data_IF_167760467054
#
_entry.id   IF_167760467054
#
_cell.length_a   1.000
_cell.length_b   1.000
_cell.length_c   1.000
_cell.angle_alpha   90.00
_cell.angle_beta   90.00
_cell.angle_gamma   90.00
#
_symmetry.space_group_name_H-M   'P 1'
#
loop_
_entity.id
_entity.type
_entity.pdbx_description
1 polymer ?
#
# COMPACT_ATOMS: atom_id res chain seq x y z
N UNK A 1 -27.40 21.07 7.98
CA UNK A 1 -27.45 19.62 7.74
C UNK A 1 -28.07 19.22 9.56
N UNK A 2 -28.76 18.49 9.13
CA UNK A 2 -29.51 18.04 10.69
C UNK A 2 -29.08 17.31 11.73
N UNK A 3 -28.85 17.58 12.91
CA UNK A 3 -28.12 16.75 14.32
C UNK A 3 -28.04 15.32 13.86
N UNK A 4 -29.14 14.56 13.43
CA UNK A 4 -29.85 13.36 13.44
C UNK A 4 -28.56 12.80 11.94
N UNK A 5 -27.70 13.29 11.61
CA UNK A 5 -26.98 12.99 10.39
C UNK A 5 -26.01 12.90 11.25
N UNK A 6 -25.24 13.63 11.94
CA UNK A 6 -24.01 13.52 12.73
C UNK A 6 -24.22 12.77 13.87
N UNK A 7 -25.26 12.50 14.22
CA UNK A 7 -25.32 11.39 15.54
C UNK A 7 -25.00 9.99 14.62
N UNK A 8 -25.58 9.77 13.29
CA UNK A 8 -25.15 8.23 12.86
C UNK A 8 -23.86 8.47 12.42
N UNK A 9 -23.47 9.04 12.08
CA UNK A 9 -22.05 9.72 11.21
C UNK A 9 -21.08 9.73 12.47
N UNK A 10 -21.26 9.74 14.13
CA UNK A 10 -20.15 9.45 15.48
C UNK A 10 -19.17 8.59 15.40
N UNK A 11 -19.57 7.73 14.84
CA UNK A 11 -18.73 6.76 14.76
C UNK A 11 -17.15 6.84 13.86
N UNK A 12 -17.68 7.87 12.54
CA UNK A 12 -16.61 8.17 11.81
C UNK A 12 -15.63 9.22 12.24
N UNK A 13 -16.30 10.21 13.34
CA UNK A 13 -15.42 11.11 13.89
C UNK A 13 -14.84 11.04 15.13
N UNK A 14 -15.42 9.83 15.55
CA UNK A 14 -14.70 9.30 17.22
C UNK A 14 -12.84 9.01 16.77
N UNK A 15 -12.53 8.40 15.84
CA UNK A 15 -10.56 8.84 15.91
C UNK A 15 -10.08 10.04 15.94
N UNK A 16 -10.76 10.57 15.32
CA UNK A 16 -10.61 12.14 15.31
C UNK A 16 -10.59 13.52 17.08
N UNK A 17 -11.49 12.35 17.72
CA UNK A 17 -12.04 13.62 18.48
C UNK A 17 -11.46 13.12 19.90
N UNK A 18 -11.68 11.51 19.99
CA UNK A 18 -10.93 11.06 21.20
C UNK A 18 -9.61 10.57 21.19
N UNK A 19 -8.50 10.86 22.08
CA UNK A 19 -7.35 10.05 22.53
C UNK A 19 -7.06 9.91 23.69
N UNK A 20 -7.31 8.19 23.34
CA UNK A 20 -7.00 7.39 24.82
C UNK A 20 -5.66 7.36 25.61
N UNK A 21 -5.37 6.96 26.39
CA UNK A 21 -3.82 6.69 27.05
C UNK A 21 -3.05 5.28 25.80
N UNK A 22 -3.43 4.36 25.50
CA UNK A 22 -3.32 3.88 24.06
C UNK A 22 -2.42 4.64 23.14
N UNK A 23 -3.29 5.67 23.02
CA UNK A 23 -2.64 6.65 21.45
C UNK A 23 -1.17 6.95 21.96
N UNK A 24 -1.05 7.36 23.42
CA UNK A 24 0.47 7.81 23.86
C UNK A 24 1.47 6.62 23.82
N UNK A 25 0.68 6.03 24.33
CA UNK A 25 2.07 4.51 24.54
C UNK A 25 2.17 4.35 23.48
N UNK A 26 1.20 4.01 22.31
CA UNK A 26 1.48 4.48 20.85
C UNK A 26 3.01 4.91 20.56
N UNK A 27 2.32 6.48 20.19
CA UNK A 27 3.24 7.29 19.75
C UNK A 27 4.63 7.18 20.36
N UNK A 28 4.60 6.86 21.86
CA UNK A 28 5.97 7.06 22.72
C UNK A 28 6.46 5.47 22.17
N UNK A 29 6.41 4.55 21.89
CA UNK A 29 7.13 3.26 21.79
C UNK A 29 7.35 3.21 20.09
N UNK A 30 6.28 3.81 19.24
CA UNK A 30 6.95 4.16 17.42
C UNK A 30 7.65 5.74 17.67
N UNK A 31 8.13 5.92 19.14
CA UNK A 31 9.03 7.39 19.06
C UNK A 31 10.51 6.81 19.64
N UNK A 32 10.52 5.47 20.26
CA UNK A 32 12.05 5.23 20.29
C UNK A 32 12.35 4.06 19.07
N UNK A 33 11.64 3.61 18.50
CA UNK A 33 11.68 2.75 16.84
C UNK A 33 12.46 4.29 16.70
N UNK A 34 11.49 5.10 15.69
CA UNK A 34 12.56 6.32 15.05
C UNK A 34 13.59 6.68 15.42
N UNK A 35 13.41 7.03 16.71
CA UNK A 35 14.76 7.35 17.81
C UNK A 35 16.40 6.39 17.17
N UNK A 36 15.85 5.30 17.60
CA UNK A 36 16.99 3.86 17.44
C UNK A 36 17.07 4.36 15.92
N UNK A 37 16.48 4.27 14.85
CA UNK A 37 16.40 4.68 13.67
C UNK A 37 17.47 5.64 13.06
N UNK A 38 17.09 6.90 13.28
CA UNK A 38 17.72 8.25 13.30
C UNK A 38 19.54 8.54 14.09
N UNK A 39 19.37 7.18 15.55
CA UNK A 39 20.55 7.19 15.86
C UNK A 39 21.40 6.30 14.75
N UNK A 40 20.99 5.14 14.34
CA UNK A 40 21.34 4.28 13.54
C UNK A 40 22.26 5.05 12.26
N UNK A 41 21.00 5.81 11.44
CA UNK A 41 21.06 6.83 10.25
C UNK A 41 22.24 7.70 10.59
N UNK A 42 22.33 8.31 11.53
CA UNK A 42 23.29 9.57 11.72
C UNK A 42 24.85 8.69 12.64
N UNK A 43 24.83 7.37 12.75
CA UNK A 43 25.82 6.97 13.07
C UNK A 43 26.91 6.27 11.52
N UNK A 44 25.65 5.98 10.46
CA UNK A 44 26.25 5.70 9.08
C UNK A 44 26.37 6.83 8.43
N UNK A 45 25.79 8.39 8.82
CA UNK A 45 26.84 9.43 7.89
C UNK A 45 27.32 9.68 8.49
N UNK A 46 28.14 9.79 9.50
CA UNK A 46 29.29 10.15 9.97
C UNK A 46 30.42 9.18 10.10
N UNK A 47 30.63 8.00 9.90
CA UNK A 47 31.41 7.17 10.15
C UNK A 47 31.29 6.79 8.18
N UNK A 48 30.27 6.54 7.31
CA UNK A 48 30.20 6.00 5.86
C UNK A 48 29.44 4.64 6.25
N UNK A 49 29.17 4.17 4.93
CA UNK A 49 28.58 2.34 4.98
C UNK A 49 29.33 1.47 5.56
N UNK A 50 30.55 1.27 5.67
CA UNK A 50 31.26 1.01 6.71
C UNK A 50 31.39 0.16 8.15
N UNK A 51 29.99 0.84 8.97
CA UNK A 51 29.76 0.42 9.90
C UNK A 51 27.79 -0.22 9.88
N UNK A 52 27.82 -0.92 8.59
CA UNK A 52 26.90 -1.34 7.87
C UNK A 52 27.03 -3.08 7.74
N UNK A 53 26.37 -3.78 7.04
CA UNK A 53 27.02 -5.61 6.63
C UNK A 53 26.84 -5.67 5.05
N UNK A 54 26.88 -4.18 4.91
CA UNK A 54 27.38 -4.00 2.73
C UNK A 54 28.91 -3.81 2.65
N UNK A 55 29.24 -4.75 2.41
CA UNK A 55 30.51 -4.84 1.07
C UNK A 55 30.22 -5.81 -0.22
N UNK A 56 31.50 -5.58 -0.74
CA UNK A 56 31.60 -6.31 -2.18
C UNK A 56 31.41 -8.04 -1.78
N UNK A 57 30.95 -8.32 -2.57
CA UNK A 57 30.19 -8.04 -3.70
C UNK A 57 28.35 -8.51 -3.34
N UNK A 58 28.44 -8.00 -1.79
CA UNK A 58 26.91 -7.56 -1.46
C UNK A 58 26.55 -6.18 -1.08
N UNK A 59 26.64 -5.59 -1.98
CA UNK A 59 26.37 -3.86 -2.03
C UNK A 59 25.45 -3.35 -1.84
N UNK A 60 24.20 -4.40 -2.12
CA UNK A 60 22.71 -4.09 -1.50
C UNK A 60 21.77 -5.22 -0.65
N UNK A 61 21.71 -4.81 1.07
CA UNK A 61 21.55 -5.40 1.66
C UNK A 61 19.65 -5.03 2.15
N UNK A 62 19.53 -4.50 3.53
CA UNK A 62 18.45 -4.64 3.68
C UNK A 62 17.70 -3.34 3.37
N UNK A 63 18.43 -1.83 3.22
CA UNK A 63 18.03 -0.90 2.40
C UNK A 63 17.28 -1.14 1.09
N UNK A 64 17.80 -1.81 0.29
CA UNK A 64 17.13 -1.52 -0.60
C UNK A 64 15.92 -2.81 -0.77
N UNK A 65 15.92 -3.93 0.14
CA UNK A 65 15.10 -5.25 0.46
C UNK A 65 13.96 -4.17 0.85
N UNK A 66 14.22 -3.71 1.92
CA UNK A 66 13.16 -2.48 2.30
C UNK A 66 12.50 -1.77 1.02
N UNK A 67 13.38 -0.99 0.51
CA UNK A 67 13.03 -0.06 -0.50
C UNK A 67 11.50 -0.91 -1.75
N UNK A 68 12.02 -1.94 -2.32
CA UNK A 68 11.44 -3.22 -3.25
C UNK A 68 10.31 -3.16 -2.44
N UNK A 69 10.10 -3.74 -0.71
CA UNK A 69 9.23 -3.86 -0.19
C UNK A 69 8.10 -3.25 0.46
N UNK A 70 8.44 -1.83 0.83
CA UNK A 70 7.46 -0.48 0.61
C UNK A 70 7.24 -0.40 -0.68
N UNK A 71 7.82 0.19 -1.66
CA UNK A 71 7.16 0.16 -2.78
C UNK A 71 6.08 -0.87 -3.34
N UNK A 72 6.62 -1.89 -3.07
CA UNK A 72 5.41 -2.89 -3.26
C UNK A 72 4.56 -2.53 -3.03
N UNK A 73 4.46 -2.56 -1.19
CA UNK A 73 2.98 -2.19 -0.60
C UNK A 73 2.22 -0.85 -1.01
N UNK A 74 3.07 -0.42 -1.63
CA UNK A 74 1.85 1.15 -2.51
C UNK A 74 1.12 0.67 -3.06
N UNK A 75 0.97 -0.25 -3.93
CA UNK A 75 0.60 -0.78 -5.07
C UNK A 75 -0.93 -1.61 -4.65
N UNK A 76 -1.33 -1.66 -3.35
CA UNK A 76 -2.54 -1.82 -2.25
C UNK A 76 -3.55 -0.67 -2.71
N UNK A 77 -3.16 0.12 -2.61
CA UNK A 77 -4.01 1.63 -2.46
C UNK A 77 -4.46 2.25 -3.59
N UNK A 78 -3.39 1.82 -4.46
CA UNK A 78 -3.55 2.97 -5.73
C UNK A 78 -4.55 1.77 -7.01
N UNK A 79 -3.80 0.66 -6.65
CA UNK A 79 -4.30 0.04 -7.98
C UNK A 79 -5.64 -1.20 -6.89
N UNK A 80 -6.12 -1.53 -6.25
CA UNK A 80 -7.47 -1.59 -5.39
C UNK A 80 -8.37 -0.57 -5.70
N UNK A 81 -7.93 0.51 -5.01
CA UNK A 81 -8.74 1.69 -5.28
C UNK A 81 -9.10 1.83 -6.32
N UNK A 82 -8.86 1.80 -6.83
CA UNK A 82 -8.75 2.40 -8.67
C UNK A 82 -9.62 1.66 -9.66
N UNK A 83 -9.14 0.43 -9.29
CA UNK A 83 -9.66 -0.84 -10.44
C UNK A 83 -11.10 -1.06 -9.64
N UNK A 84 -11.22 -1.27 -8.57
CA UNK A 84 -12.53 -1.34 -7.40
C UNK A 84 -13.67 0.39 -7.97
N UNK A 85 -12.97 1.31 -7.92
CA UNK A 85 -14.00 2.49 -8.26
C UNK A 85 -14.37 2.35 -10.14
N UNK A 86 -13.60 1.83 -10.74
CA UNK A 86 -13.52 1.95 -12.19
C UNK A 86 -14.73 0.76 -12.82
N UNK A 87 -14.63 -0.39 -12.06
CA UNK A 87 -15.17 -1.82 -11.87
C UNK A 87 -16.65 -1.48 -11.09
N UNK A 88 -16.79 0.13 -10.32
CA UNK A 88 -18.08 0.55 -9.94
C UNK A 88 -18.74 -0.48 -8.81
N UNK A 89 -17.52 -1.01 -7.83
CA UNK A 89 -17.74 -2.03 -6.71
C UNK A 89 -17.88 -1.15 -5.54
N UNK A 90 -19.55 -1.16 -5.19
CA UNK A 90 -19.87 0.06 -4.00
C UNK A 90 -19.30 -0.59 -2.85
N UNK A 91 -18.99 -2.02 -2.35
CA UNK A 91 -18.23 -2.47 -1.30
C UNK A 91 -16.91 -1.83 -1.13
N UNK A 92 -16.51 -1.17 -2.26
CA UNK A 92 -15.23 -0.29 -1.51
C UNK A 92 -15.08 0.91 -0.69
N UNK A 93 -16.23 0.99 -0.78
CA UNK A 93 -15.97 2.46 -0.26
C UNK A 93 -15.68 2.95 1.41
N UNK A 94 -16.10 1.70 2.03
CA UNK A 94 -15.07 2.21 3.26
C UNK A 94 -13.81 1.80 3.21
N UNK A 95 -13.04 0.97 2.38
CA UNK A 95 -11.72 0.44 2.19
C UNK A 95 -11.02 1.61 1.50
N UNK A 96 -11.54 2.28 0.22
CA UNK A 96 -10.43 2.74 -0.19
C UNK A 96 -9.57 3.83 0.06
N UNK A 97 -9.88 4.74 1.16
CA UNK A 97 -9.21 5.75 1.72
C UNK A 97 -8.02 5.18 2.23
N UNK A 98 -8.28 3.97 3.18
CA UNK A 98 -7.47 3.22 4.18
C UNK A 98 -6.22 2.88 2.87
N UNK A 99 -6.54 2.41 1.64
CA UNK A 99 -5.59 1.87 0.87
C UNK A 99 -4.92 3.24 0.62
N UNK A 100 -5.50 4.33 -0.10
CA UNK A 100 -4.70 5.43 -0.56
C UNK A 100 -3.70 5.99 0.40
N UNK A 101 -4.27 6.09 1.66
CA UNK A 101 -3.23 6.49 2.64
C UNK A 101 -2.10 5.47 3.01
N UNK A 102 -2.85 4.35 3.30
CA UNK A 102 -0.88 3.35 3.10
C UNK A 102 -0.19 3.77 1.98
N UNK A 103 -1.01 3.67 0.20
CA UNK A 103 0.07 3.92 -0.55
C UNK A 103 0.89 5.17 0.00
N UNK A 104 0.86 6.40 0.06
CA UNK A 104 1.39 7.97 0.23
C UNK A 104 2.02 7.63 1.14
N UNK A 105 2.05 6.80 2.45
CA UNK A 105 3.06 6.33 3.57
C UNK A 105 3.85 5.87 2.65
N UNK A 106 3.79 4.96 2.77
CA UNK A 106 4.70 3.58 2.18
C UNK A 106 5.88 4.37 0.95
N UNK A 107 4.97 4.94 -0.07
CA UNK A 107 5.76 5.93 -0.57
C UNK A 107 7.07 6.79 -0.43
N UNK A 108 6.46 7.25 0.49
CA UNK A 108 7.44 8.25 0.92
C UNK A 108 8.45 7.68 1.77
N UNK A 109 8.12 6.60 2.54
CA UNK A 109 9.41 5.48 3.61
C UNK A 109 10.35 4.85 2.30
N UNK A 110 9.71 4.21 1.22
CA UNK A 110 10.31 3.84 0.44
C UNK A 110 11.25 4.39 -0.09
N UNK A 111 11.24 5.97 -0.75
CA UNK A 111 11.89 6.42 -1.18
C UNK A 111 12.94 7.11 -0.19
N UNK A 112 12.67 7.40 0.93
CA UNK A 112 13.84 7.42 2.24
C UNK A 112 15.02 6.55 2.19
N UNK A 113 14.35 5.10 1.61
CA UNK A 113 15.49 4.14 2.12
C UNK A 113 16.82 4.13 0.81
N UNK A 114 16.32 4.80 -0.07
CA UNK A 114 17.02 5.39 -1.29
C UNK A 114 18.49 6.23 -1.07
N UNK A 115 17.48 7.20 -0.28
CA UNK A 115 18.80 7.78 0.62
C UNK A 115 19.70 7.64 2.18
N UNK A 116 19.08 6.36 2.61
CA UNK A 116 19.96 6.01 3.37
C UNK A 116 20.88 4.40 2.48
N UNK A 117 20.76 4.24 1.29
CA UNK A 117 21.51 3.79 1.08
C UNK A 117 22.68 4.70 0.07
N UNK A 118 21.98 5.65 -0.46
CA UNK A 118 23.47 6.12 -1.24
C UNK A 118 24.15 6.22 -0.55
N UNK A 119 24.60 6.55 0.84
CA UNK A 119 26.02 7.01 1.78
C UNK A 119 26.25 8.04 1.60
N UNK A 120 25.76 9.17 0.56
CA UNK A 120 26.21 10.29 0.07
C UNK A 120 25.28 11.10 -0.44
N UNK A 121 24.36 11.41 0.83
CA UNK A 121 22.70 12.22 -0.09
C UNK A 121 23.16 13.20 -0.37
N UNK A 122 24.25 14.11 -0.15
CA UNK A 122 24.58 15.44 -0.71
C UNK A 122 24.58 14.87 -1.91
N UNK A 123 24.92 14.46 -3.08
CA UNK A 123 25.24 14.24 -4.28
C UNK A 123 23.59 13.37 -5.05
N UNK A 124 22.97 12.97 -4.17
CA UNK A 124 21.44 12.80 -4.99
C UNK A 124 20.98 13.78 -6.06
N UNK A 125 21.25 14.80 -6.13
CA UNK A 125 21.15 16.02 -7.15
C UNK A 125 21.99 15.61 -8.57
N UNK A 126 22.91 15.21 -8.42
CA UNK A 126 23.65 14.40 -9.63
C UNK A 126 22.80 13.88 -10.13
N UNK A 127 21.69 12.70 -9.98
CA UNK A 127 21.03 11.27 -10.72
C UNK A 127 20.19 12.53 -11.50
N UNK A 128 20.07 14.16 -10.75
CA UNK A 128 18.76 14.84 -11.99
C UNK A 128 19.85 15.71 -12.82
N UNK A 129 20.68 16.12 -12.53
CA UNK A 129 21.35 17.19 -13.14
C UNK A 129 22.34 16.93 -14.40
N UNK A 130 23.31 15.64 -13.49
CA UNK A 130 23.94 14.49 -14.78
C UNK A 130 23.39 13.59 -15.18
N UNK A 131 22.51 13.12 -15.02
CA UNK A 131 21.78 11.50 -15.30
C UNK A 131 21.47 11.45 -16.99
N UNK A 132 21.94 10.48 -17.34
CA UNK A 132 21.60 9.99 -18.76
C UNK A 132 20.22 9.48 -18.32
N UNK A 133 19.78 9.95 -19.84
CA UNK A 133 18.23 9.05 -20.07
C UNK A 133 18.20 7.75 -19.99
N UNK A 134 19.77 7.06 -20.24
CA UNK A 134 19.56 5.78 -20.74
C UNK A 134 19.90 4.85 -19.23
N UNK A 135 19.93 5.62 -18.34
CA UNK A 135 19.88 5.05 -17.16
C UNK A 135 18.53 4.54 -16.20
N UNK A 136 18.76 3.33 -16.19
CA UNK A 136 17.63 2.85 -15.15
C UNK A 136 17.38 3.64 -14.11
N UNK A 137 18.67 3.77 -13.25
CA UNK A 137 18.46 4.74 -11.75
C UNK A 137 17.57 5.98 -12.21
N UNK A 138 17.65 6.46 -13.22
CA UNK A 138 17.09 7.85 -13.14
C UNK A 138 15.40 7.96 -13.66
N UNK A 139 15.04 6.63 -14.67
CA UNK A 139 13.85 5.88 -14.73
C UNK A 139 13.16 5.75 -13.44
N UNK A 140 14.27 5.21 -12.32
CA UNK A 140 13.07 4.54 -11.05
C UNK A 140 12.88 6.24 -10.26
N UNK A 141 14.19 7.34 -10.37
CA UNK A 141 13.82 8.04 -9.64
C UNK A 141 13.06 9.22 -10.05
N UNK A 142 12.61 9.42 -11.38
CA UNK A 142 11.29 9.95 -11.96
C UNK A 142 10.15 9.29 -12.22
N UNK A 143 10.09 7.71 -12.09
CA UNK A 143 8.68 7.34 -11.55
C UNK A 143 8.66 6.93 -10.71
N UNK A 144 9.47 6.73 -9.70
CA UNK A 144 8.74 6.96 -8.29
C UNK A 144 8.09 8.27 -7.82
N UNK A 145 8.73 9.50 -8.11
CA UNK A 145 8.51 10.78 -7.94
C UNK A 145 6.95 10.81 -8.94
N UNK A 146 6.67 11.00 -10.10
CA UNK A 146 5.57 10.73 -10.54
C UNK A 146 4.43 10.24 -9.95
N UNK A 147 4.71 8.62 -9.40
CA UNK A 147 3.92 7.91 -8.29
C UNK A 147 3.19 8.18 -6.97
N UNK A 148 4.45 9.08 -6.68
CA UNK A 148 4.21 10.05 -5.49
C UNK A 148 3.41 10.86 -5.27
N UNK A 149 3.69 11.92 -6.51
CA UNK A 149 2.70 12.91 -6.71
C UNK A 149 1.61 12.69 -7.34
N UNK A 150 0.74 11.67 -8.28
CA UNK A 150 0.05 11.00 -9.02
C UNK A 150 -0.58 10.30 -7.52
N UNK A 151 -0.07 9.69 -6.87
CA UNK A 151 -0.82 9.02 -5.86
C UNK A 151 -1.55 10.00 -4.64
N UNK A 152 -1.13 10.89 -4.14
CA UNK A 152 -0.89 12.43 -3.09
C UNK A 152 -2.34 12.37 -3.80
N UNK A 153 -2.22 13.38 -4.99
CA UNK A 153 -3.43 13.96 -5.75
C UNK A 153 -4.42 13.05 -5.73
N UNK A 154 -4.76 11.93 -6.08
CA UNK A 154 -6.00 10.81 -6.12
C UNK A 154 -6.04 10.82 -4.53
N UNK A 155 -5.36 10.56 -3.46
CA UNK A 155 -5.86 10.40 -2.26
C UNK A 155 -6.53 12.10 -1.52
N UNK A 156 -5.48 13.55 -2.25
CA UNK A 156 -6.64 14.32 -1.87
C UNK A 156 -7.57 15.20 -2.10
N UNK A 157 -7.72 14.38 -3.64
CA UNK A 157 -9.23 14.91 -4.16
C UNK A 157 -10.02 14.20 -3.23
N UNK A 158 -10.38 13.25 -3.24
CA UNK A 158 -11.64 12.71 -2.40
C UNK A 158 -12.01 13.32 -0.52
N UNK A 159 -10.38 13.54 -0.35
CA UNK A 159 -10.41 14.24 1.08
C UNK A 159 -11.14 15.51 1.35
N UNK A 160 -11.09 16.65 0.19
CA UNK A 160 -11.58 17.50 0.30
C UNK A 160 -12.42 18.26 0.47
N UNK A 161 -13.97 17.66 0.34
CA UNK A 161 -15.23 17.38 0.84
C UNK A 161 -15.48 16.72 2.29
N UNK A 162 -14.38 15.64 2.53
CA UNK A 162 -14.49 15.50 3.45
C UNK A 162 -14.09 16.38 4.86
N UNK A 163 -13.10 17.17 4.59
CA UNK A 163 -12.14 18.40 5.16
C UNK A 163 -12.83 19.69 5.20
N UNK A 164 -14.11 19.65 4.41
CA UNK A 164 -14.80 20.94 4.42
C UNK A 164 -15.72 20.44 5.49
N UNK A 165 -16.35 19.21 5.87
CA UNK A 165 -16.93 18.54 6.43
C UNK A 165 -16.53 18.86 8.29
N UNK A 166 -15.41 18.43 8.11
CA UNK A 166 -14.39 18.36 9.48
C UNK A 166 -14.35 20.14 9.78
N UNK A 167 -13.78 21.23 8.18
CA UNK A 167 -14.04 22.70 8.78
C UNK A 167 -15.47 23.00 9.40
N UNK A 168 -16.36 22.48 9.47
CA UNK A 168 -17.71 22.80 9.75
C UNK A 168 -18.11 22.30 10.73
N UNK A 169 -17.54 21.51 11.53
CA UNK A 169 -18.11 20.71 12.74
C UNK A 169 -16.64 20.49 13.44
N UNK A 170 -15.30 20.94 13.66
CA UNK A 170 -14.49 20.60 13.98
C UNK A 170 -13.54 21.61 14.67
N UNK A 171 -14.33 22.95 15.29
CA UNK A 171 -13.73 24.33 15.76
C UNK A 171 -11.60 24.24 15.81
N UNK A 172 -11.16 23.51 16.84
CA UNK A 172 -10.17 23.43 17.05
C UNK A 172 -8.95 23.54 16.43
N UNK A 173 -9.59 23.17 15.04
CA UNK A 173 -7.93 23.04 13.63
C UNK A 173 -8.83 23.69 12.42
N UNK A 174 -10.00 24.50 12.72
CA UNK A 174 -10.70 25.44 11.65
C UNK A 174 -9.86 25.98 10.69
N UNK A 175 -8.58 26.42 10.94
CA UNK A 175 -7.90 27.31 10.26
C UNK A 175 -6.82 25.71 8.90
N UNK A 176 -6.59 25.30 9.43
CA UNK A 176 -6.04 24.30 8.85
C UNK A 176 -6.70 23.44 7.93
N UNK A 177 -7.99 22.93 8.13
CA UNK A 177 -9.14 22.49 6.97
C UNK A 177 -9.76 23.90 6.43
N UNK A 178 -9.71 24.82 6.70
CA UNK A 178 -10.21 26.51 6.10
C UNK A 178 -8.87 25.95 4.51
N UNK A 179 -7.89 26.15 5.08
CA UNK A 179 -6.47 26.18 3.62
C UNK A 179 -6.84 24.53 2.94
N UNK A 180 -7.27 23.49 3.52
CA UNK A 180 -6.48 22.26 2.92
C UNK A 180 -8.63 22.18 1.93
N UNK A 181 -8.98 22.57 2.45
CA UNK A 181 -10.94 22.49 1.80
C UNK A 181 -10.70 23.39 0.77
N UNK A 182 -9.67 24.28 -0.10
CA UNK A 182 -9.92 24.88 -1.03
C UNK A 182 -10.88 25.91 -1.64
N UNK A 183 -11.27 26.20 -0.46
CA UNK A 183 -12.63 26.73 -0.78
C UNK A 183 -14.29 25.69 -1.24
N UNK A 184 -14.23 24.99 -0.91
CA UNK A 184 -14.97 23.44 -1.19
C UNK A 184 -16.64 23.99 -0.20
N UNK A 185 -17.65 24.26 -0.84
CA UNK A 185 -19.03 24.78 -0.45
C UNK A 185 -20.18 23.67 -1.05
N UNK A 186 -19.44 22.48 -1.96
CA UNK A 186 -20.48 22.05 -2.24
C UNK A 186 -21.34 21.73 -2.99
N UNK A 187 -21.25 23.32 -4.24
CA UNK A 187 -22.21 23.19 -5.08
C UNK A 187 -22.19 22.17 -5.99
N UNK A 188 -23.29 21.92 -6.74
CA UNK A 188 -22.98 20.61 -8.06
C UNK A 188 -22.26 20.99 -8.89
N UNK A 189 -21.67 22.40 -9.58
CA UNK A 189 -20.58 22.33 -10.43
C UNK A 189 -19.22 21.80 -9.67
N UNK A 190 -18.95 22.19 -8.25
CA UNK A 190 -17.76 21.56 -7.75
C UNK A 190 -17.82 19.95 -7.38
N UNK A 191 -18.73 19.42 -7.28
CA UNK A 191 -19.17 17.69 -7.55
C UNK A 191 -18.76 17.22 -8.43
N UNK A 192 -19.55 17.88 -9.44
CA UNK A 192 -19.21 17.17 -11.20
C UNK A 192 -17.55 17.61 -11.27
N UNK A 193 -17.21 18.88 -11.05
CA UNK A 193 -15.40 18.95 -11.48
C UNK A 193 -14.97 18.23 -10.64
N UNK A 194 -14.82 17.56 -9.69
CA UNK A 194 -14.31 16.73 -8.83
C UNK A 194 -14.43 15.55 -9.08
N UNK A 195 -15.82 14.89 -9.11
CA UNK A 195 -15.68 13.43 -9.55
C UNK A 195 -15.07 13.44 -11.23
N UNK A 196 -15.38 13.95 -11.71
CA UNK A 196 -14.52 14.20 -13.41
C UNK A 196 -12.71 14.20 -13.06
N UNK A 197 -12.63 14.95 -11.92
CA UNK A 197 -11.24 14.71 -11.81
C UNK A 197 -10.79 13.13 -10.85
N UNK A 198 -11.44 12.89 -10.17
CA UNK A 198 -11.22 11.28 -9.31
C UNK A 198 -11.22 10.97 -10.44
N UNK A 199 -12.21 10.53 -11.30
CA UNK A 199 -11.86 9.94 -12.60
C UNK A 199 -11.22 9.59 -13.52
N UNK A 200 -10.73 11.06 -13.94
CA UNK A 200 -9.33 10.62 -14.59
C UNK A 200 -7.84 10.62 -13.56
N UNK A 201 -8.09 10.90 -12.50
CA UNK A 201 -7.15 10.09 -11.81
C UNK A 201 -7.20 8.56 -11.59
N UNK A 202 -8.57 8.26 -11.19
CA UNK A 202 -8.58 6.75 -11.06
C UNK A 202 -7.78 5.70 -12.72
N UNK A 203 -8.02 6.38 -13.79
CA UNK A 203 -7.58 5.93 -14.90
C UNK A 203 -6.14 6.34 -15.01
N UNK A 204 -5.47 7.64 -14.87
CA UNK A 204 -4.24 7.70 -14.65
C UNK A 204 -2.92 7.03 -14.06
N UNK A 205 -3.58 6.45 -12.35
CA UNK A 205 -2.91 6.22 -11.37
C UNK A 205 -2.53 4.77 -11.56
N UNK A 206 -3.27 4.06 -12.64
CA UNK A 206 -3.13 2.69 -12.71
C UNK A 206 -2.14 2.03 -13.63
N UNK A 207 -1.56 2.75 -14.86
CA UNK A 207 -0.57 2.40 -15.80
C UNK A 207 0.59 3.48 -15.12
N UNK A 208 0.69 4.60 -14.33
CA UNK A 208 1.58 5.07 -13.62
C UNK A 208 2.40 4.18 -12.52
N UNK A 209 1.28 3.20 -12.04
CA UNK A 209 1.36 2.47 -10.58
C UNK A 209 2.46 1.22 -11.55
N UNK A 210 1.71 0.67 -12.24
CA UNK A 210 2.60 -0.34 -13.17
C UNK A 210 3.64 -0.54 -14.11
N UNK A 211 3.77 1.35 -14.55
CA UNK A 211 5.20 1.78 -14.96
C UNK A 211 6.52 1.33 -13.69
N UNK A 212 5.74 2.01 -12.40
CA UNK A 212 6.77 2.06 -11.21
C UNK A 212 7.76 0.76 -11.42
N UNK A 213 6.48 0.49 -11.03
CA UNK A 213 7.41 -1.19 -10.04
C UNK A 213 7.80 -2.23 -11.86
N UNK A 214 7.65 -2.01 -12.47
CA UNK A 214 8.16 -2.48 -14.15
C UNK A 214 9.23 -1.82 -14.12
N UNK A 215 9.75 -0.26 -14.03
CA UNK A 215 10.81 0.15 -13.86
C UNK A 215 11.64 -0.28 -13.03
N UNK A 216 11.13 -0.10 -11.29
CA UNK A 216 12.00 -1.00 -10.69
C UNK A 216 12.87 -2.03 -10.78
N UNK A 217 11.73 -3.49 -11.75
CA UNK A 217 11.96 -4.36 -12.00
C UNK A 217 13.93 -4.66 -12.83
N UNK A 218 13.35 -3.41 -13.72
CA UNK A 218 14.38 -3.39 -14.69
C UNK A 218 15.68 -2.70 -13.84
N UNK A 219 16.02 -2.04 -13.37
CA UNK A 219 17.31 -2.01 -12.55
C UNK A 219 17.78 -3.08 -11.98
N UNK A 220 17.14 -4.28 -11.94
CA UNK A 220 17.65 -5.58 -11.48
C UNK A 220 17.81 -6.10 -13.01
N UNK A 221 16.85 -6.30 -13.64
CA UNK A 221 16.86 -7.10 -14.71
C UNK A 221 18.11 -6.94 -16.06
N UNK A 222 18.49 -5.30 -16.01
CA UNK A 222 19.26 -5.10 -17.06
C UNK A 222 20.98 -5.14 -16.63
N UNK A 223 20.65 -5.89 -15.23
CA UNK A 223 22.30 -6.23 -14.62
C UNK A 223 22.84 -7.10 -15.21
N UNK A 224 24.15 -7.61 -14.59
CA UNK A 224 24.79 -8.96 -15.30
C UNK A 224 24.74 -10.13 -14.01
N UNK A 225 24.21 -9.85 -13.21
CA UNK A 225 23.68 -10.42 -11.92
C UNK A 225 23.10 -11.71 -12.49
N UNK A 226 23.49 -12.91 -12.28
CA UNK A 226 22.84 -14.15 -12.24
C UNK A 226 21.18 -14.59 -11.39
N UNK A 227 20.11 -14.54 -12.45
CA UNK A 227 18.68 -14.53 -11.98
C UNK A 227 18.06 -13.90 -11.63
N UNK A 228 18.67 -12.55 -12.22
CA UNK A 228 17.79 -11.28 -12.58
C UNK A 228 17.47 -11.36 -14.11
N UNK A 229 18.00 -11.93 -14.57
CA UNK A 229 17.76 -11.95 -16.56
C UNK A 229 16.96 -12.96 -17.37
N UNK A 230 15.61 -12.06 -16.67
CA UNK A 230 14.24 -12.66 -16.66
C UNK A 230 13.21 -11.65 -17.52
N UNK A 231 12.49 -11.91 -18.39
CA UNK A 231 11.57 -11.49 -19.05
C UNK A 231 10.47 -11.35 -17.87
N UNK A 232 9.92 -12.42 -17.53
CA UNK A 232 9.13 -12.16 -16.71
C UNK A 232 9.61 -11.66 -15.14
N UNK A 233 10.12 -11.00 -15.21
CA UNK A 233 10.40 -10.16 -13.98
C UNK A 233 9.98 -8.83 -13.87
N UNK A 234 9.47 -7.87 -14.56
CA UNK A 234 8.51 -7.36 -14.75
C UNK A 234 7.09 -7.70 -14.40
N UNK A 235 6.49 -8.75 -14.63
CA UNK A 235 5.76 -8.83 -14.19
C UNK A 235 5.21 -9.40 -13.07
N UNK A 236 6.66 -10.20 -12.71
CA UNK A 236 6.26 -10.53 -11.39
C UNK A 236 6.39 -9.78 -10.40
N UNK A 237 7.10 -8.39 -10.31
CA UNK A 237 7.39 -7.33 -9.39
C UNK A 237 5.90 -6.70 -9.39
N UNK A 238 5.65 -6.39 -10.24
CA UNK A 238 3.83 -6.19 -10.47
C UNK A 238 2.92 -7.00 -9.24
N UNK A 239 2.87 -8.62 -10.27
CA UNK A 239 2.34 -8.98 -9.43
C UNK A 239 2.30 -9.50 -7.70
N UNK A 240 3.73 -9.98 -7.60
CA UNK A 240 3.99 -9.11 -5.75
C UNK A 240 4.37 -8.26 -5.55
N UNK A 241 4.07 -7.14 -5.86
CA UNK A 241 4.06 -5.68 -5.32
C UNK A 241 2.03 -5.23 -5.10
N UNK A 242 1.03 -6.11 -5.80
CA UNK A 242 -0.32 -6.07 -5.25
C UNK A 242 -0.39 -7.05 -4.59
N UNK A 243 0.06 -8.11 -4.37
CA UNK A 243 -0.17 -9.64 -3.23
C UNK A 243 0.24 -8.79 -2.24
N UNK A 244 1.66 -8.01 -1.77
CA UNK A 244 1.94 -7.74 -0.86
C UNK A 244 1.39 -6.46 -0.07
N UNK A 245 0.07 -5.82 -1.59
CA UNK A 245 -0.67 -4.19 -0.86
C UNK A 245 -1.90 -5.16 -0.35
N UNK A 246 -2.62 -6.04 -1.20
CA UNK A 246 -3.23 -6.26 -0.42
C UNK A 246 -3.21 -6.78 1.16
N UNK A 247 -2.51 -7.85 1.22
CA UNK A 247 -2.06 -8.05 2.50
C UNK A 247 -1.97 -7.16 3.01
N UNK A 248 -1.20 -6.12 3.18
CA UNK A 248 -1.02 -5.34 4.12
C UNK A 248 -2.34 -4.44 4.55
N UNK A 249 -2.89 -3.98 3.19
CA UNK A 249 -4.52 -3.65 3.65
C UNK A 249 -5.22 -3.90 4.64
N UNK A 250 -5.34 -5.37 3.98
CA UNK A 250 -6.32 -6.48 5.31
C UNK A 250 -6.17 -6.72 6.79
N UNK A 251 -4.30 -6.53 7.16
CA UNK A 251 -4.03 -6.00 8.04
C UNK A 251 -4.17 -4.74 8.88
N UNK A 252 -4.58 -3.48 7.97
CA UNK A 252 -4.61 -2.22 8.58
C UNK A 252 -5.85 -2.59 8.38
N UNK A 253 -6.80 -2.92 7.94
CA UNK A 253 -8.65 -2.78 8.12
C UNK A 253 -9.05 -3.76 9.32
N UNK A 254 -8.17 -4.56 9.54
CA UNK A 254 -8.10 -5.31 11.41
C UNK A 254 -8.04 -5.09 12.43
N UNK A 255 -7.16 -3.97 12.19
CA UNK A 255 -6.50 -2.89 13.20
C UNK A 255 -7.37 -1.91 13.40
N UNK A 256 -7.59 -1.35 12.46
CA UNK A 256 -8.47 -0.34 12.76
C UNK A 256 -9.88 -0.66 13.01
N UNK A 257 -10.56 -1.77 12.30
CA UNK A 257 -11.69 -2.28 12.44
C UNK A 257 -12.19 -2.28 14.17
N UNK A 258 -10.51 -2.88 15.05
CA UNK A 258 -10.90 -3.56 16.68
C UNK A 258 -10.45 -2.29 17.15
N UNK A 259 -9.20 -1.19 16.94
CA UNK A 259 -9.20 -0.08 18.04
C UNK A 259 -10.43 1.02 17.52
N UNK A 260 -11.26 1.22 16.56
CA UNK A 260 -11.86 2.43 16.62
C UNK A 260 -13.29 1.97 16.32
N UNK A 261 -13.89 0.32 16.99
CA UNK A 261 -14.85 -0.01 16.85
C UNK A 261 -15.73 0.58 15.24
N UNK A 262 -15.14 -0.05 14.37
CA UNK A 262 -15.54 0.13 12.99
C UNK A 262 -16.74 -0.72 12.34
N UNK A 263 -16.71 -1.65 13.12
CA UNK A 263 -17.22 -3.07 12.85
C UNK A 263 -18.61 -2.77 11.59
N UNK A 264 -19.41 -2.11 11.77
CA UNK A 264 -21.03 -1.40 11.05
C UNK A 264 -20.53 -1.03 9.83
N UNK A 265 -18.77 -0.43 9.68
CA UNK A 265 -18.96 -0.13 8.14
C UNK A 265 -17.76 -1.26 7.67
N UNK A 266 -16.50 -2.09 8.01
CA UNK A 266 -16.07 -3.10 8.41
C UNK A 266 -16.26 -4.13 8.32
N UNK A 267 -17.73 -5.25 7.71
CA UNK A 267 -18.13 -5.72 7.41
C UNK A 267 -17.50 -7.15 6.85
N UNK A 268 -17.81 -8.48 7.74
CA UNK A 268 -16.83 -9.35 7.74
C UNK A 268 -16.67 -10.22 5.95
N UNK A 269 -17.99 -9.75 5.11
CA UNK A 269 -18.13 -9.10 3.72
C UNK A 269 -16.63 -8.95 2.71
N UNK A 270 -16.03 -7.80 3.36
CA UNK A 270 -14.91 -6.92 3.12
C UNK A 270 -13.93 -7.78 3.12
N UNK A 271 -13.46 -8.32 4.43
CA UNK A 271 -12.55 -9.50 4.16
C UNK A 271 -12.59 -10.92 3.62
N UNK A 272 -13.87 -11.09 3.56
CA UNK A 272 -14.21 -12.20 2.27
C UNK A 272 -13.34 -12.17 0.98
N UNK A 273 -13.93 -10.66 0.37
CA UNK A 273 -13.36 -10.63 -1.03
C UNK A 273 -12.37 -10.59 -1.25
N UNK A 274 -11.62 -9.32 -0.23
CA UNK A 274 -10.52 -9.32 -0.25
C UNK A 274 -9.43 -10.71 0.23
N UNK A 275 -9.85 -11.87 0.86
CA UNK A 275 -9.00 -12.79 0.96
C UNK A 275 -9.09 -13.48 -0.38
N UNK A 276 -10.43 -13.36 -1.13
CA UNK A 276 -10.47 -14.62 -2.39
C UNK A 276 -9.38 -13.56 -3.20
N UNK A 277 -9.48 -12.14 -3.43
CA UNK A 277 -8.20 -11.32 -4.17
C UNK A 277 -7.48 -12.14 -3.75
N UNK A 278 -7.11 -12.27 -2.57
CA UNK A 278 -5.76 -12.59 -1.88
C UNK A 278 -5.64 -14.04 -2.74
N UNK A 279 -6.37 -15.24 -2.43
CA UNK A 279 -6.15 -16.46 -2.77
C UNK A 279 -5.65 -16.48 -4.33
N UNK A 280 -6.05 -15.49 -4.90
CA UNK A 280 -5.90 -15.25 -6.73
C UNK A 280 -4.53 -14.87 -6.62
N UNK A 281 -4.37 -13.77 -5.50
CA UNK A 281 -2.49 -13.37 -6.09
C UNK A 281 -1.76 -14.63 -5.61
N UNK A 282 -1.91 -15.50 -5.10
CA UNK A 282 -1.40 -16.33 -4.25
C UNK A 282 -1.02 -17.73 -5.42
N UNK A 283 -1.80 -17.51 -5.90
CA UNK A 283 -2.15 -18.57 -6.93
C UNK A 283 -0.70 -18.03 -8.01
N UNK A 284 -1.10 -16.77 -8.59
CA UNK A 284 -0.57 -15.85 -9.93
C UNK A 284 0.90 -15.65 -9.19
N UNK A 285 1.42 -15.07 -7.96
CA UNK A 285 2.40 -15.01 -7.50
C UNK A 285 3.47 -16.72 -7.31
N UNK A 286 2.59 -17.95 -6.92
CA UNK A 286 3.17 -19.20 -7.42
C UNK A 286 3.64 -19.34 -8.39
N UNK A 287 2.52 -19.22 -9.78
CA UNK A 287 2.68 -19.46 -11.01
C UNK A 287 4.38 -18.92 -11.89
N UNK A 288 4.21 -17.20 -11.33
CA UNK A 288 5.45 -16.73 -11.72
C UNK A 288 6.62 -16.89 -11.23
N UNK A 289 6.43 -17.01 -9.74
CA UNK A 289 7.85 -17.75 -8.48
C UNK A 289 8.59 -19.13 -9.36
N UNK A 290 6.96 -20.13 -9.57
CA UNK A 290 7.35 -21.42 -10.33
C UNK A 290 8.07 -21.42 -11.69
N UNK A 291 7.53 -20.58 -12.53
CA UNK A 291 7.72 -20.04 -14.26
C UNK A 291 9.43 -19.70 -13.79
N UNK A 292 9.73 -18.99 -13.23
CA UNK A 292 11.20 -17.82 -12.77
C UNK A 292 12.46 -19.37 -12.59
N UNK A 293 11.97 -20.01 -11.71
CA UNK A 293 12.72 -20.85 -11.11
C UNK A 293 13.25 -22.83 -11.85
N UNK A 294 11.56 -22.69 -12.62
CA UNK A 294 11.85 -23.89 -13.73
C UNK A 294 12.72 -23.37 -14.89
N UNK A 295 12.61 -22.24 -15.32
CA UNK A 295 13.55 -22.12 -16.78
C UNK A 295 14.53 -21.68 -15.99
N UNK A 296 15.06 -21.05 -14.84
CA UNK A 296 16.93 -21.01 -14.52
C UNK A 296 17.22 -22.79 -14.39
N UNK A 297 16.45 -23.55 -13.87
CA UNK A 297 17.01 -24.97 -13.76
C UNK A 297 17.18 -25.58 -14.81
N UNK A 298 16.35 -25.29 -15.46
CA UNK A 298 16.18 -26.22 -17.14
C UNK A 298 17.37 -25.32 -17.87
N UNK A 299 17.28 -24.02 -18.00
CA UNK A 299 18.39 -23.18 -18.42
C UNK A 299 20.03 -24.01 -18.09
N UNK A 300 20.23 -24.12 -16.70
CA UNK A 300 21.10 -24.87 -16.31
C UNK A 300 22.45 -24.15 -16.74
N UNK A 301 22.48 -22.82 -16.45
CA UNK A 301 23.94 -21.95 -16.38
C UNK A 301 24.80 -22.47 -15.44
N UNK A 302 25.87 -22.23 -15.04
CA UNK A 302 26.48 -22.48 -13.80
C UNK A 302 26.32 -21.42 -13.20
N UNK A 303 26.62 -20.02 -13.40
CA UNK A 303 26.32 -19.24 -12.48
C UNK A 303 25.14 -18.80 -11.98
N UNK A 304 23.80 -18.80 -12.63
CA UNK A 304 22.38 -19.19 -12.08
C UNK A 304 22.31 -19.95 -11.14
N UNK A 305 22.80 -21.58 -11.18
CA UNK A 305 22.81 -22.53 -10.56
C UNK A 305 23.40 -22.71 -9.07
N UNK A 306 24.56 -21.65 -9.18
CA UNK A 306 25.00 -21.13 -7.52
C UNK A 306 23.82 -20.62 -6.83
N UNK A 307 23.52 -19.66 -7.33
CA UNK A 307 22.47 -18.75 -6.58
C UNK A 307 21.31 -19.85 -6.15
N UNK A 308 20.70 -20.64 -7.19
CA UNK A 308 19.98 -21.63 -7.44
C UNK A 308 20.35 -22.58 -6.01
N UNK A 309 20.91 -23.29 -6.15
CA UNK A 309 21.63 -24.15 -4.72
C UNK A 309 21.62 -23.40 -3.77
N UNK A 310 22.19 -22.17 -3.53
CA UNK A 310 22.39 -21.33 -2.13
C UNK A 310 21.16 -21.19 -1.94
N UNK A 311 20.03 -20.96 -2.80
CA UNK A 311 18.74 -21.03 -1.64
C UNK A 311 17.75 -22.10 -1.60
N UNK A 312 18.13 -23.12 -2.23
CA UNK A 312 17.31 -24.31 -2.16
C UNK A 312 17.75 -25.04 -0.64
N UNK A 313 18.69 -25.41 -0.92
CA UNK A 313 20.12 -26.48 0.07
C UNK A 313 20.93 -25.78 0.93
N UNK A 314 21.44 -24.36 0.05
CA UNK A 314 22.67 -23.62 0.76
C UNK A 314 22.35 -22.48 2.03
N UNK A 315 23.07 -21.70 1.89
CA UNK A 315 22.99 -20.97 3.31
C UNK A 315 21.60 -20.13 3.50
N UNK A 316 21.28 -19.96 2.53
CA UNK A 316 19.68 -19.58 2.86
C UNK A 316 18.38 -20.33 2.39
N UNK A 317 18.60 -21.41 2.51
CA UNK A 317 17.56 -22.18 2.18
C UNK A 317 16.22 -22.14 3.37
N UNK A 318 16.64 -21.70 4.83
CA UNK A 318 16.02 -21.22 5.62
C UNK A 318 14.76 -20.45 5.59
N UNK A 319 15.76 -19.22 4.38
CA UNK A 319 14.80 -17.80 4.41
C UNK A 319 13.62 -17.92 2.85
N UNK A 320 14.81 -19.11 2.32
CA UNK A 320 13.62 -19.41 1.18
C UNK A 320 12.15 -20.22 1.45
N UNK A 321 12.77 -21.26 1.89
CA UNK A 321 11.38 -22.15 2.52
C UNK A 321 10.66 -21.59 3.33
N UNK A 322 10.68 -20.57 4.00
CA UNK A 322 9.98 -19.68 5.37
C UNK A 322 9.35 -18.55 3.84
N UNK A 323 9.57 -18.11 3.13
CA UNK A 323 9.21 -17.19 2.30
C UNK A 323 7.88 -18.27 1.20
N UNK A 324 8.25 -19.06 1.14
CA UNK A 324 7.60 -20.50 0.41
C UNK A 324 6.11 -20.28 1.00
N UNK A 325 6.51 -20.57 2.46
CA UNK A 325 5.78 -21.17 3.35
C UNK A 325 4.25 -20.07 3.78
N UNK A 326 4.88 -18.99 4.13
CA UNK A 326 4.24 -17.82 4.11
C UNK A 326 3.45 -17.02 3.08
N UNK A 327 3.95 -17.17 1.62
CA UNK A 327 3.32 -16.63 0.69
C UNK A 327 2.12 -17.85 0.25
N UNK A 328 2.67 -19.13 0.09
CA UNK A 328 1.92 -20.07 -0.26
C UNK A 328 1.15 -20.97 0.18
N UNK A 329 2.08 -21.78 1.53
CA UNK A 329 1.54 -22.82 2.17
C UNK A 329 -0.17 -21.94 2.86
N UNK A 330 0.63 -21.32 4.30
CA UNK A 330 -0.32 -20.71 4.68
C UNK A 330 -1.31 -20.21 4.24
N UNK A 331 -1.45 -19.29 3.18
CA UNK A 331 -2.22 -18.77 2.52
C UNK A 331 -3.58 -19.95 1.97
N UNK A 332 -3.08 -20.93 1.24
CA UNK A 332 -3.73 -21.57 0.60
C UNK A 332 -4.48 -22.51 1.61
N UNK A 333 -3.82 -22.80 2.67
CA UNK A 333 -4.84 -23.60 3.82
C UNK A 333 -5.66 -22.91 4.36
N UNK A 334 -5.71 -21.10 4.81
CA UNK A 334 -6.40 -20.56 5.29
C UNK A 334 -7.64 -20.14 4.45
N UNK A 335 -7.22 -19.93 3.01
CA UNK A 335 -8.06 -18.58 2.29
C UNK A 335 -8.98 -19.52 1.21
N UNK A 336 -8.29 -21.16 1.34
CA UNK A 336 -9.45 -22.24 0.10
C UNK A 336 -11.04 -22.19 0.77
N UNK A 337 -11.21 -22.00 2.09
CA UNK A 337 -12.82 -22.50 2.74
C UNK A 337 -13.01 -21.29 3.53
N UNK A 338 -13.36 -20.33 3.34
CA UNK A 338 -13.45 -18.94 4.26
C UNK A 338 -14.80 -18.21 4.72
N UNK A 339 -15.51 -19.66 4.13
CA UNK A 339 -17.11 -19.62 4.50
C UNK A 339 -17.34 -19.10 6.18
N UNK A 340 -16.08 -19.80 6.72
CA UNK A 340 -16.85 -19.48 8.39
C UNK A 340 -15.44 -18.99 8.84
N UNK A 341 -15.44 -17.90 9.99
CA UNK A 341 -14.25 -16.97 10.77
C UNK A 341 -13.51 -16.13 9.24
N UNK A 342 -14.46 -15.84 8.29
CA UNK A 342 -13.47 -15.02 7.71
C UNK A 342 -12.47 -14.55 7.68
N UNK A 343 -12.69 -13.10 9.07
CA UNK A 343 -12.07 -12.53 9.17
C UNK A 343 -11.00 -12.55 10.12
N UNK A 344 -10.87 -14.07 10.98
CA UNK A 344 -9.31 -13.99 11.39
C UNK A 344 -8.56 -14.96 10.52
N UNK A 345 -9.15 -15.80 9.51
CA UNK A 345 -8.42 -16.69 8.66
C UNK A 345 -7.44 -15.79 7.35
N UNK A 346 -8.58 -14.58 6.85
CA UNK A 346 -8.25 -13.50 6.16
C UNK A 346 -7.17 -12.96 6.59
N UNK A 347 -6.97 -12.38 7.89
CA UNK A 347 -6.09 -11.31 8.54
C UNK A 347 -4.71 -12.50 9.09
N UNK A 348 -4.80 -13.37 9.19
CA UNK A 348 -3.36 -14.18 9.36
C UNK A 348 -2.96 -14.70 8.46
N UNK A 349 -3.86 -15.15 6.98
CA UNK A 349 -2.90 -15.59 6.29
C UNK A 349 -2.19 -14.08 5.12
N UNK A 350 -2.64 -13.31 5.97
CA UNK A 350 -2.49 -11.55 5.32
C UNK A 350 -0.90 -11.42 5.76
N UNK A 351 -1.39 -11.33 7.19
CA UNK A 351 0.00 -11.42 8.02
C UNK A 351 1.08 -11.81 7.66
N UNK A 352 0.90 -13.41 7.53
CA UNK A 352 2.09 -14.44 6.79
C UNK A 352 2.39 -13.80 5.36
N UNK A 353 1.67 -13.64 4.59
CA UNK A 353 1.79 -12.92 3.05
C UNK A 353 2.61 -11.65 2.93
N UNK A 354 2.59 -10.81 3.81
CA UNK A 354 3.72 -9.37 4.37
C UNK A 354 5.10 -9.69 4.85
N UNK A 355 4.92 -10.27 5.61
CA UNK A 355 6.30 -11.52 6.16
C UNK A 355 6.93 -12.03 5.23
N UNK A 356 6.19 -12.96 4.26
CA UNK A 356 6.88 -13.49 2.95
C UNK A 356 7.09 -12.92 1.89
N UNK A 357 6.58 -11.70 1.59
CA UNK A 357 6.81 -10.55 0.36
C UNK A 357 8.14 -9.94 1.03
N UNK A 358 8.41 -9.77 2.19
CA UNK A 358 9.51 -8.96 3.13
C UNK A 358 10.86 -9.85 2.45
N UNK A 359 10.58 -11.05 2.89
CA UNK A 359 11.74 -12.47 3.01
C UNK A 359 11.90 -12.31 1.42
N UNK A 360 10.73 -12.52 0.27
CA UNK A 360 10.79 -12.43 -1.18
C UNK A 360 12.19 -11.37 -1.60
N UNK A 361 11.66 -10.44 -1.46
CA UNK A 361 12.51 -8.90 -1.58
C UNK A 361 14.14 -9.73 -1.12
N UNK A 362 14.01 -9.73 0.06
CA UNK A 362 15.59 -10.74 0.35
C UNK A 362 15.95 -11.20 -0.45
N UNK A 363 15.30 -12.44 -0.81
CA UNK A 363 15.77 -14.02 -1.53
C UNK A 363 16.08 -12.90 -3.10
N UNK A 364 15.58 -12.35 -3.27
CA UNK A 364 15.85 -12.06 -4.68
C UNK A 364 17.28 -10.87 -4.88
N UNK A 365 17.53 -9.88 -3.47
CA UNK A 365 18.81 -8.99 -3.53
C UNK A 365 19.63 -10.31 -3.25
N UNK A 366 19.87 -10.86 -1.66
CA UNK A 366 20.72 -10.87 -0.97
C UNK A 366 21.87 -12.35 -1.23
N UNK A 367 21.04 -13.25 -1.90
CA UNK A 367 21.67 -14.50 -2.42
C UNK A 367 22.19 -14.21 -3.82
N UNK A 368 22.17 -13.28 -4.76
CA UNK A 368 22.39 -13.31 -6.35
C UNK A 368 23.20 -12.83 -5.72
N UNK A 369 23.61 -11.31 -5.14
CA UNK A 369 24.73 -10.56 -5.13
C UNK A 369 25.73 -11.48 -4.26
N UNK A 370 25.44 -12.42 -3.16
CA UNK A 370 26.59 -13.38 -2.23
C UNK A 370 27.04 -14.32 -3.53
N UNK A 371 26.60 -14.28 -4.53
CA UNK A 371 26.70 -14.95 -5.41
C UNK A 371 27.52 -14.15 -7.06
N UNK A 372 28.09 -13.66 -7.12
CA UNK A 372 27.85 -12.75 -8.06
C UNK A 372 28.71 -13.55 -9.36
N UNK A 373 28.93 -12.97 -10.35
CA UNK A 373 28.66 -13.47 -11.88
C UNK A 373 30.53 -12.82 -11.96
N UNK A 374 30.89 -11.85 -11.64
CA UNK A 374 32.23 -11.58 -11.72
C UNK A 374 33.17 -12.33 -10.51
N UNK A 375 34.48 -12.37 -11.02
CA UNK A 375 35.44 -13.13 -10.08
C UNK A 375 35.62 -12.18 -8.96
N UNK A 376 34.44 -12.24 -8.19
CA UNK A 376 34.81 -11.61 -6.66
C UNK A 376 34.49 -12.91 -5.66
N UNK A 377 35.32 -12.92 -4.83
CA UNK A 377 34.87 -13.80 -3.42
C UNK A 377 33.39 -13.97 -3.09
N UNK A 378 32.88 -15.21 -2.50
CA UNK A 378 31.49 -15.36 -2.10
C UNK A 378 31.54 -14.39 -1.40
N UNK A 379 30.12 -13.42 -1.31
CA UNK A 379 29.61 -12.18 -0.41
C UNK A 379 29.46 -12.97 0.77
N UNK A 380 29.18 -12.58 1.83
CA UNK A 380 28.76 -13.14 3.46
C UNK A 380 28.25 -11.83 3.74
N UNK A 381 26.79 -11.80 4.12
CA UNK A 381 26.02 -10.71 4.37
C UNK A 381 25.05 -10.66 5.57
N UNK A 382 25.62 -10.12 6.50
CA UNK A 382 25.00 -9.93 8.20
C UNK A 382 24.37 -8.94 8.35
N UNK A 383 23.67 -8.40 8.66
CA UNK A 383 22.80 -6.49 8.59
C UNK A 383 23.67 -6.96 10.43
N UNK A 384 23.89 -5.16 10.63
CA UNK A 384 24.57 -4.81 11.79
C UNK A 384 23.22 -4.30 12.70
N UNK A 385 23.66 -3.80 13.91
CA UNK A 385 22.53 -3.05 14.36
C UNK A 385 21.86 -1.74 14.17
N UNK A 386 22.87 -1.23 12.68
CA UNK A 386 22.44 -0.23 12.16
C UNK A 386 21.45 0.05 11.16
N UNK A 387 21.43 -1.00 10.35
CA UNK A 387 20.23 -1.98 9.44
C UNK A 387 19.11 -1.90 9.87
N UNK A 388 19.20 -3.11 10.98
CA UNK A 388 18.50 -3.65 12.05
C UNK A 388 17.46 -2.03 12.56
N UNK A 389 18.13 -0.88 12.93
CA UNK A 389 17.47 0.25 13.45
C UNK A 389 16.97 1.32 12.84
N UNK A 390 17.51 1.35 11.50
CA UNK A 390 17.10 1.99 10.06
C UNK A 390 15.57 1.31 9.96
N UNK A 391 15.77 -0.17 9.74
CA UNK A 391 14.50 -0.91 9.53
C UNK A 391 13.78 -0.51 10.25
N UNK A 392 13.47 -1.17 11.87
CA UNK A 392 12.44 -0.34 12.63
C UNK A 392 12.35 1.13 12.96
N UNK A 393 13.16 1.69 12.31
CA UNK A 393 12.82 3.02 12.52
C UNK A 393 12.02 3.58 11.23
N UNK A 394 12.00 2.95 10.15
CA UNK A 394 11.39 2.87 8.99
C UNK A 394 9.87 2.37 9.21
N UNK A 395 9.70 1.19 9.52
CA UNK A 395 8.65 0.60 9.93
C UNK A 395 7.47 1.59 10.95
N UNK A 396 8.86 1.85 11.91
CA UNK A 396 7.69 2.64 13.32
C UNK A 396 7.17 4.14 12.53
N UNK A 397 8.46 4.71 11.70
CA UNK A 397 7.66 6.00 11.13
C UNK A 397 6.57 5.63 10.22
N UNK A 398 6.77 4.84 9.26
CA UNK A 398 5.32 4.29 8.69
C UNK A 398 3.84 4.32 9.36
N UNK A 399 4.25 3.51 10.25
CA UNK A 399 3.23 3.25 11.60
C UNK A 399 2.44 4.50 11.92
N UNK A 400 3.66 5.67 12.39
CA UNK A 400 3.18 6.84 13.19
C UNK A 400 2.59 7.77 12.42
N UNK A 401 2.65 8.07 10.49
CA UNK A 401 1.80 8.55 9.55
C UNK A 401 0.88 8.43 9.20
N UNK A 402 0.69 6.83 9.70
CA UNK A 402 -0.78 6.36 9.70
C UNK A 402 -1.20 6.72 10.86
N UNK A 403 -0.86 6.42 11.77
CA UNK A 403 -1.74 7.26 13.21
C UNK A 403 -1.84 8.75 13.04
N UNK A 404 -0.89 9.14 12.93
CA UNK A 404 -1.65 10.27 12.92
C UNK A 404 -2.32 10.80 11.87
N UNK A 405 -2.32 10.45 10.55
CA UNK A 405 -3.60 11.06 9.69
C UNK A 405 -4.93 10.60 9.71
N UNK A 406 -4.69 9.17 10.80
CA UNK A 406 -6.12 9.04 11.29
C UNK A 406 -6.88 9.39 12.31
N UNK A 407 -5.99 10.33 13.11
CA UNK A 407 -6.29 12.09 14.27
C UNK A 407 -6.64 13.05 13.52
N UNK A 408 -5.91 12.95 11.93
CA UNK A 408 -6.19 14.57 11.65
C UNK A 408 -7.38 14.43 10.52
N UNK A 409 -7.70 12.72 10.02
CA UNK A 409 -8.66 12.81 8.28
C UNK A 409 -9.49 11.57 8.81
N UNK A 410 -10.57 11.84 8.63
CA UNK A 410 -10.95 10.78 8.26
C UNK A 410 -10.79 9.56 7.27
N UNK A 411 -10.31 7.85 8.15
CA UNK A 411 -9.78 6.93 7.62
C UNK A 411 -11.00 6.68 6.75
N UNK A 412 -11.53 6.65 6.85
CA UNK A 412 -13.08 6.41 5.85
C UNK A 412 -13.81 7.54 5.24
N UNK A 413 -14.04 7.33 3.89
CA UNK A 413 -14.60 8.74 3.51
C UNK A 413 -16.03 8.61 3.95
N UNK A 414 -16.37 9.98 4.11
CA UNK A 414 -17.90 10.52 5.21
C UNK A 414 -18.50 10.72 3.97
N UNK A 415 -18.02 11.27 3.61
CA UNK A 415 -19.15 11.93 1.81
C UNK A 415 -19.44 10.61 0.91
N UNK A 416 -18.68 9.71 0.79
CA UNK A 416 -18.54 8.87 0.21
C UNK A 416 -19.82 7.86 0.40
N UNK A 417 -20.07 7.54 1.30
CA UNK A 417 -20.71 6.48 2.41
C UNK A 417 -21.68 7.26 2.46
N UNK A 418 -22.10 8.36 2.39
CA UNK A 418 -23.16 9.02 1.72
C UNK A 418 -24.15 8.98 1.46
N UNK A 419 -23.36 9.29 0.36
CA UNK A 419 -23.31 8.88 -1.31
C UNK A 419 -24.01 7.79 -1.72
N UNK A 420 -23.02 6.64 -0.95
CA UNK A 420 -23.59 5.21 -1.60
C UNK A 420 -25.04 5.13 -0.55
N UNK A 421 -25.57 5.54 0.85
CA UNK A 421 -26.52 5.22 1.41
C UNK A 421 -27.82 6.08 1.27
N UNK A 422 -27.58 6.80 0.42
CA UNK A 422 -29.08 7.81 -0.58
C UNK A 422 -29.00 6.89 -1.78
N UNK A 423 -27.82 6.74 -2.18
CA UNK A 423 -27.94 5.63 -3.93
C UNK A 423 -28.73 4.16 -3.87
N UNK A 424 -28.36 3.65 -2.56
CA UNK A 424 -29.26 2.11 -1.79
C UNK A 424 -30.40 2.80 -1.56
N UNK A 425 -31.01 3.82 -0.95
CA UNK A 425 -31.95 3.97 -0.87
C UNK A 425 -33.01 4.35 -1.70
N UNK A 426 -32.91 5.16 -2.67
CA UNK A 426 -33.35 5.76 -4.20
C UNK A 426 -33.85 4.20 -5.25
N UNK A 427 -32.37 3.50 -4.74
CA UNK A 427 -32.75 1.88 -5.46
C UNK A 427 -33.53 1.33 -4.78
N UNK A 428 -33.81 0.99 -3.37
CA UNK A 428 -35.15 0.24 -2.89
C UNK A 428 -36.37 1.02 -3.00
N UNK A 429 -36.29 2.47 -3.23
CA UNK A 429 -37.30 3.37 -3.42
C UNK A 429 -37.72 2.59 -5.38
N UNK A 430 -36.98 2.35 -5.70
CA UNK A 430 -37.15 2.65 -7.33
C UNK A 430 -37.84 1.10 -7.50
N UNK A 431 -36.92 0.22 -6.75
CA UNK A 431 -37.57 -1.70 -6.66
C UNK A 431 -38.72 -1.26 -6.54
N UNK A 432 -39.40 -0.76 -4.82
CA UNK A 432 -40.46 -0.92 -4.85
C UNK A 432 -41.77 -0.27 -5.34
N UNK A 433 -41.68 0.84 -5.70
CA UNK A 433 -42.37 1.10 -7.26
C UNK A 433 -42.62 0.46 -8.15
N UNK A 434 -41.42 -0.76 -8.91
CA UNK A 434 -41.72 -1.78 -9.98
C UNK A 434 -42.56 -2.12 -9.54
N UNK A 435 -42.06 -2.97 -8.11
CA UNK A 435 -43.13 -4.19 -7.86
C UNK A 435 -44.56 -3.96 -6.93
N UNK A 436 -44.73 -2.89 -6.17
CA UNK A 436 -45.80 -2.11 -5.62
C UNK A 436 -46.30 -0.99 -6.45
N UNK A 437 -46.48 -0.53 -7.52
CA UNK A 437 -47.03 0.26 -8.47
C UNK A 437 -48.31 0.96 -7.52
N UNK A 438 -49.35 0.36 -6.85
CA UNK A 438 -49.99 1.23 -6.13
C UNK A 438 -49.88 1.39 -4.62
N UNK A 439 -48.72 1.08 -4.06
CA UNK A 439 -48.18 0.99 -2.81
C UNK A 439 -48.16 2.55 -2.71
N UNK A 440 -47.82 3.29 -0.88
CA UNK A 440 -48.35 4.18 -0.22
C UNK A 440 -46.97 5.08 -0.49
N UNK A 441 -46.36 5.07 -1.48
CA UNK A 441 -45.50 6.14 -1.80
C UNK A 441 -45.35 6.71 -3.44
N UNK A 442 -46.26 7.80 -3.14
CA UNK A 442 -46.51 8.62 -4.23
C UNK A 442 -45.23 8.85 -5.50
N UNK A 443 -45.23 8.67 -6.42
CA UNK A 443 -43.96 8.79 -7.58
C UNK A 443 -43.59 10.46 -7.25
N UNK A 444 -42.05 10.40 -7.44
CA UNK A 444 -41.67 12.16 -7.47
C UNK A 444 -42.20 12.79 -8.78
N UNK A 445 -43.18 13.54 -8.46
CA UNK A 445 -43.29 14.54 -9.65
C UNK A 445 -44.81 14.99 -9.52
N UNK A 446 -45.78 14.32 -8.89
CA UNK A 446 -47.10 14.44 -9.56
C UNK A 446 -47.71 15.58 -8.11
N UNK A 447 -47.01 16.74 -7.51
CA UNK A 447 -47.76 17.33 -6.51
C UNK A 447 -47.37 18.61 -7.14
N UNK A 448 -47.64 18.54 -8.64
CA UNK A 448 -47.79 19.99 -9.74
C UNK A 448 -49.35 20.02 -10.23
N UNK A 449 -49.91 18.57 -10.53
CA UNK A 449 -50.94 18.29 -11.66
C UNK A 449 -52.65 18.81 -10.55
N UNK A 450 -52.82 18.59 -9.44
CA UNK A 450 -54.00 18.86 -8.73
C UNK A 450 -54.67 20.22 -7.82
N UNK A 451 -53.96 21.14 -8.16
CA UNK A 451 -54.76 22.26 -8.19
C UNK A 451 -54.85 23.28 -8.93
N UNK A 452 -55.74 22.73 -10.48
CA UNK A 452 -56.26 23.19 -11.19
C UNK A 452 -57.26 22.84 -12.05
N UNK A 453 -58.41 22.64 -11.00
CA UNK A 453 -59.71 22.48 -11.82
C UNK A 453 -60.83 23.17 -10.65
#
# INVERSE_FOLDING_TARGET
>A
MSDATVERDAALFAPLARTGPGFYWTVAVLGLMILWGAVAYWTQFDQGLGVTGLQQPVSWGFYVTNFVFFIGISHAGTLISAILRLSKAEWRRPITRMAEVITVMVLFIGAGQILVDLGRPDRLMNVILYGRYQSPLLWDATSISAYLTASTLYLYLPLIPDIAILRDHLGKRRFLYSVLALGWTGTEHQQKVLNRAIAIMAVLVIPIAVSVHTVVSFVFSMTIQPMWHSSIFGPYFVAGAIFSGIAALIVAMAIIRRIYHLEAYLKPVHFRYLGYLLLVMTLLWFYLTFAEYLTGYYGNEPEEMKVFWAKFTGPFWPLFWAMVFCNLVLPMILLVRLQHHAIGKTVIASASVVVGMWLERFNIIVPTLSNPRLPFPEGHYWPTWVEWGETAGSFGLFILFYVLFVKLFPIISIWEIREGREAGLREVEERLRTYLPDGPYPAPGHEGAKAAT
#
